data_IF_881913118782
#
_entry.id   IF_881913118782
#
_cell.length_a   1.000
_cell.length_b   1.000
_cell.length_c   1.000
_cell.angle_alpha   90.00
_cell.angle_beta   90.00
_cell.angle_gamma   90.00
#
_symmetry.space_group_name_H-M   'P 1'
#
loop_
_entity.id
_entity.type
_entity.pdbx_description
1 polymer ?
#
# COMPACT_ATOMS: atom_id res chain seq x y z
N UNK A 1 34.32 -25.32 6.31
CA UNK A 1 34.50 -23.41 5.15
C UNK A 1 32.90 -22.68 5.24
N UNK A 2 32.83 -22.26 6.47
CA UNK A 2 31.49 -21.80 6.82
C UNK A 2 31.03 -19.84 6.03
N UNK A 3 30.19 -20.28 5.11
CA UNK A 3 30.56 -19.19 4.35
C UNK A 3 29.11 -17.92 5.10
N UNK A 4 29.96 -16.91 5.59
CA UNK A 4 29.06 -15.68 6.48
C UNK A 4 28.28 -14.73 4.90
N UNK A 5 27.02 -14.86 5.68
CA UNK A 5 25.95 -14.43 4.95
C UNK A 5 25.78 -12.95 5.45
N UNK A 6 26.25 -12.05 5.20
CA UNK A 6 26.23 -10.56 5.57
C UNK A 6 24.59 -10.43 5.54
N UNK A 7 23.72 -9.59 6.22
CA UNK A 7 22.32 -9.28 6.25
C UNK A 7 22.82 -7.91 6.10
N UNK A 8 22.44 -7.56 5.06
CA UNK A 8 22.15 -5.62 5.04
C UNK A 8 21.02 -5.13 5.18
N UNK A 9 21.13 -3.87 6.82
CA UNK A 9 20.00 -3.28 7.06
C UNK A 9 20.13 -1.82 6.68
N UNK A 10 19.53 -1.75 5.69
CA UNK A 10 18.74 -0.48 5.42
C UNK A 10 17.89 0.41 6.61
N UNK A 11 18.50 1.54 7.04
CA UNK A 11 17.57 2.38 7.64
C UNK A 11 16.34 2.86 6.62
N UNK A 12 15.38 2.93 7.18
CA UNK A 12 13.90 3.90 6.66
C UNK A 12 14.33 5.28 6.77
N UNK A 13 14.70 6.14 6.74
CA UNK A 13 14.42 7.60 6.79
C UNK A 13 13.30 7.97 6.98
N UNK A 14 12.61 8.56 7.94
CA UNK A 14 11.17 9.21 8.15
C UNK A 14 11.40 10.44 7.94
N UNK A 15 11.37 11.45 6.87
CA UNK A 15 11.55 12.32 6.62
C UNK A 15 10.26 13.27 7.30
N UNK A 16 9.81 14.02 8.66
CA UNK A 16 8.92 14.51 8.80
C UNK A 16 9.23 15.78 8.82
N UNK A 17 8.12 16.27 7.66
CA UNK A 17 8.35 18.08 7.43
C UNK A 17 7.36 18.72 8.21
N UNK A 18 7.90 19.27 9.76
CA UNK A 18 7.80 20.66 9.88
C UNK A 18 7.30 21.84 9.50
N UNK A 19 6.15 22.38 8.90
CA UNK A 19 5.97 23.74 8.25
C UNK A 19 6.04 24.40 9.94
N UNK A 20 7.02 25.67 10.10
CA UNK A 20 6.97 26.82 9.99
C UNK A 20 6.43 27.98 9.50
N UNK A 21 5.40 28.71 10.16
CA UNK A 21 5.01 30.30 9.88
C UNK A 21 5.59 31.17 9.99
N UNK A 22 6.40 32.07 9.28
CA UNK A 22 6.56 33.39 9.66
C UNK A 22 5.84 34.28 9.55
N UNK A 23 5.52 34.87 10.61
CA UNK A 23 4.70 36.86 10.69
C UNK A 23 5.51 37.21 9.60
N UNK A 24 4.57 38.29 8.51
CA UNK A 24 4.90 38.95 7.93
C UNK A 24 5.07 40.83 8.11
N UNK A 25 6.55 41.26 7.97
CA UNK A 25 6.76 42.39 8.22
C UNK A 25 6.63 43.83 7.58
N UNK A 26 6.20 44.92 7.82
CA UNK A 26 5.71 45.42 7.28
C UNK A 26 6.70 46.93 6.56
N UNK A 27 6.95 46.79 5.21
CA UNK A 27 8.03 47.64 4.47
C UNK A 27 7.42 49.15 4.08
N UNK A 28 8.12 49.66 4.58
CA UNK A 28 8.46 51.22 4.60
C UNK A 28 8.86 51.78 3.44
N UNK A 29 8.46 52.60 2.59
CA UNK A 29 8.60 52.66 1.48
C UNK A 29 10.33 53.80 1.43
N UNK A 30 11.35 53.82 0.37
CA UNK A 30 12.29 54.57 0.14
C UNK A 30 12.43 55.83 -0.26
N UNK A 31 12.92 56.76 0.56
CA UNK A 31 13.28 58.53 -0.13
C UNK A 31 14.63 58.49 -1.27
N UNK A 32 14.56 59.55 -1.91
CA UNK A 32 15.91 59.32 -3.25
C UNK A 32 17.15 59.39 -2.57
N UNK A 33 17.69 58.36 -3.20
CA UNK A 33 19.30 58.23 -2.96
C UNK A 33 19.90 59.64 -3.67
N UNK A 34 21.18 60.11 -3.29
CA UNK A 34 22.36 60.92 -3.81
C UNK A 34 23.23 59.54 -4.94
N UNK A 35 23.70 60.18 -6.03
CA UNK A 35 24.27 59.65 -6.47
C UNK A 35 26.31 59.70 -6.39
N UNK A 36 27.03 58.29 -5.74
CA UNK A 36 28.35 59.16 -5.91
C UNK A 36 29.39 58.98 -7.22
N UNK A 37 29.93 59.60 -6.93
CA UNK A 37 31.04 59.20 -7.90
C UNK A 37 32.02 58.15 -8.28
N UNK A 38 31.83 57.92 -9.68
CA UNK A 38 32.65 56.87 -10.14
C UNK A 38 34.65 56.74 -9.67
N UNK A 39 34.29 55.53 -9.16
CA UNK A 39 35.98 54.86 -8.69
C UNK A 39 36.95 54.45 -9.55
N UNK A 40 38.30 54.62 -9.83
CA UNK A 40 39.08 53.85 -11.00
C UNK A 40 38.78 52.09 -10.94
N UNK A 41 38.31 51.55 -12.42
CA UNK A 41 37.78 49.90 -12.40
C UNK A 41 39.69 49.47 -12.61
N UNK A 42 39.65 48.36 -11.61
CA UNK A 42 41.20 48.26 -11.86
C UNK A 42 40.45 46.76 -13.19
N UNK A 43 41.67 46.48 -14.24
CA UNK A 43 41.86 45.24 -15.07
C UNK A 43 41.05 44.21 -14.02
N UNK A 44 40.42 44.24 -15.03
CA UNK A 44 39.38 42.42 -15.43
C UNK A 44 40.17 41.65 -15.35
N UNK A 45 40.58 40.93 -14.30
CA UNK A 45 41.18 38.91 -14.36
C UNK A 45 40.50 38.27 -15.07
N UNK A 46 40.98 37.96 -16.55
CA UNK A 46 40.26 37.37 -17.38
C UNK A 46 40.17 35.60 -16.34
N UNK A 47 38.39 35.64 -16.48
CA UNK A 47 38.35 34.28 -15.94
C UNK A 47 39.05 32.88 -16.56
N UNK A 48 39.86 32.07 -15.59
CA UNK A 48 40.08 31.14 -16.48
C UNK A 48 39.12 30.11 -17.12
N UNK A 49 39.20 29.80 -18.70
CA UNK A 49 38.36 29.23 -19.17
C UNK A 49 37.44 27.81 -18.64
N UNK A 50 36.41 27.77 -18.55
CA UNK A 50 35.36 27.11 -18.45
C UNK A 50 35.95 25.80 -18.88
N UNK A 51 36.52 25.00 -18.39
CA UNK A 51 36.94 22.98 -18.43
C UNK A 51 35.88 22.92 -19.14
N UNK A 52 36.00 22.53 -20.41
CA UNK A 52 35.38 21.92 -21.39
C UNK A 52 35.34 20.33 -20.91
N UNK A 53 33.97 20.19 -20.08
CA UNK A 53 33.50 18.33 -19.50
C UNK A 53 33.83 18.03 -21.06
N UNK A 54 35.09 16.77 -20.94
CA UNK A 54 34.57 16.25 -22.32
C UNK A 54 33.43 15.19 -22.21
N UNK A 55 32.80 14.64 -23.23
CA UNK A 55 31.89 14.28 -22.91
C UNK A 55 31.98 12.82 -22.61
N UNK A 56 31.30 12.34 -21.16
CA UNK A 56 31.93 11.46 -20.35
C UNK A 56 31.34 10.11 -21.06
N UNK A 57 31.99 9.75 -21.72
CA UNK A 57 32.21 8.08 -22.53
C UNK A 57 31.48 7.25 -21.52
N UNK A 58 29.88 7.12 -22.09
CA UNK A 58 28.80 6.39 -21.66
C UNK A 58 28.56 5.19 -22.49
N UNK A 59 28.27 4.07 -21.39
CA UNK A 59 28.01 2.55 -21.99
C UNK A 59 26.77 1.76 -21.89
N UNK A 60 26.49 1.60 -23.23
CA UNK A 60 24.80 1.29 -23.37
C UNK A 60 24.68 -0.31 -21.92
N UNK A 61 23.55 0.24 -20.82
CA UNK A 61 23.07 -1.36 -19.73
C UNK A 61 21.74 -1.13 -20.13
N UNK A 62 22.04 -2.85 -20.36
CA UNK A 62 20.18 -3.47 -20.75
C UNK A 62 20.01 -3.88 -19.28
N UNK A 63 18.94 -4.10 -18.68
CA UNK A 63 18.02 -4.72 -17.82
C UNK A 63 17.11 -5.34 -17.88
N UNK A 64 17.13 -6.44 -17.63
CA UNK A 64 15.71 -7.06 -17.92
C UNK A 64 15.89 -8.00 -16.08
N UNK A 65 14.22 -8.62 -15.75
CA UNK A 65 13.81 -9.40 -14.75
C UNK A 65 13.25 -10.59 -14.90
N UNK A 66 13.38 -11.51 -14.17
CA UNK A 66 12.32 -12.53 -14.41
C UNK A 66 12.14 -13.33 -12.98
N UNK A 67 11.24 -14.02 -12.88
CA UNK A 67 10.40 -14.74 -11.48
C UNK A 67 11.44 -15.75 -11.04
N UNK A 68 12.28 -16.33 -12.29
CA UNK A 68 13.34 -17.58 -11.47
C UNK A 68 14.39 -17.75 -12.83
N UNK A 69 15.72 -17.80 -12.28
CA UNK A 69 16.86 -18.25 -13.46
C UNK A 69 16.77 -18.37 -14.84
N UNK A 70 15.83 -19.04 -14.79
CA UNK A 70 15.48 -19.61 -16.42
C UNK A 70 14.26 -19.20 -16.87
N UNK A 71 13.58 -18.07 -16.34
CA UNK A 71 12.15 -17.72 -16.43
C UNK A 71 11.96 -17.14 -17.52
N UNK A 72 10.76 -16.70 -17.99
CA UNK A 72 10.41 -15.37 -19.10
C UNK A 72 10.51 -14.13 -18.54
N UNK A 73 10.80 -13.56 -19.14
CA UNK A 73 10.94 -11.51 -18.56
C UNK A 73 9.73 -11.45 -17.93
N UNK A 74 9.51 -10.42 -16.88
CA UNK A 74 8.69 -9.86 -16.35
C UNK A 74 8.67 -9.19 -17.15
N UNK A 75 6.72 -8.85 -18.04
CA UNK A 75 6.89 -8.37 -19.32
C UNK A 75 5.86 -6.68 -18.48
N UNK A 76 5.79 -6.28 -17.62
CA UNK A 76 4.87 -5.37 -16.88
C UNK A 76 5.05 -4.90 -15.57
N UNK A 77 4.80 -3.98 -14.93
CA UNK A 77 4.67 -3.96 -13.14
C UNK A 77 5.91 -3.83 -12.83
N UNK A 78 7.66 -3.76 -13.82
CA UNK A 78 8.45 -3.14 -12.95
C UNK A 78 8.97 -1.73 -12.26
N UNK A 79 9.47 -1.77 -11.61
CA UNK A 79 10.19 -0.17 -11.47
C UNK A 79 11.22 -0.66 -11.13
N UNK A 80 12.43 0.30 -12.18
CA UNK A 80 13.57 0.60 -11.69
C UNK A 80 14.24 1.71 -11.29
N UNK A 81 15.16 1.08 -10.16
CA UNK A 81 16.06 2.80 -10.32
C UNK A 81 17.78 2.32 -10.29
N UNK A 82 18.51 3.07 -10.52
CA UNK A 82 19.86 2.56 -10.95
C UNK A 82 20.98 3.48 -9.80
N UNK A 83 21.42 3.41 -8.98
CA UNK A 83 22.16 4.16 -8.28
C UNK A 83 24.00 3.98 -8.51
N UNK A 84 24.33 5.10 -8.57
CA UNK A 84 26.38 5.10 -8.51
C UNK A 84 26.53 4.71 -7.38
N UNK A 85 27.41 3.62 -6.85
CA UNK A 85 28.06 4.12 -5.59
C UNK A 85 29.70 4.84 -5.79
N UNK A 86 29.54 5.40 -4.55
CA UNK A 86 30.42 6.17 -4.74
C UNK A 86 31.87 5.72 -3.65
N UNK A 87 33.13 6.21 -3.21
CA UNK A 87 34.03 5.44 -2.17
C UNK A 87 33.58 4.94 -0.72
N UNK A 88 32.28 5.27 -0.29
CA UNK A 88 31.84 4.85 1.11
C UNK A 88 30.03 3.88 0.64
N UNK A 89 30.02 3.06 1.01
CA UNK A 89 28.54 2.86 1.31
C UNK A 89 27.30 2.95 1.36
N UNK A 90 27.39 4.35 2.13
CA UNK A 90 26.47 5.50 2.26
C UNK A 90 26.66 6.51 1.37
N UNK A 91 27.46 6.70 0.36
CA UNK A 91 27.33 7.33 -1.10
C UNK A 91 26.73 6.92 -2.28
N UNK A 92 25.42 6.67 -2.31
CA UNK A 92 25.13 6.12 -3.63
C UNK A 92 24.08 7.12 -4.15
N UNK A 93 24.53 7.75 -5.24
CA UNK A 93 23.30 8.23 -6.10
C UNK A 93 22.57 8.26 -6.83
N UNK A 94 21.24 8.57 -6.88
CA UNK A 94 20.53 7.65 -7.65
C UNK A 94 20.42 8.59 -9.09
N UNK A 95 20.52 7.61 -10.16
CA UNK A 95 21.30 7.41 -11.59
C UNK A 95 20.17 8.12 -12.46
N UNK A 96 19.53 6.72 -12.54
CA UNK A 96 17.95 6.83 -13.77
C UNK A 96 17.24 5.98 -12.88
N UNK A 97 16.16 6.21 -13.27
CA UNK A 97 14.90 5.45 -12.87
C UNK A 97 14.02 4.97 -14.09
N UNK A 98 13.09 3.73 -14.39
CA UNK A 98 12.31 3.45 -15.60
C UNK A 98 11.30 2.70 -14.70
N UNK A 99 9.60 2.53 -15.62
CA UNK A 99 8.78 1.52 -15.38
C UNK A 99 8.89 0.96 -16.72
N UNK A 100 9.50 0.74 -17.76
CA UNK A 100 10.06 -0.19 -19.21
C UNK A 100 10.45 -1.63 -18.13
N UNK A 101 9.69 -2.57 -19.01
CA UNK A 101 10.40 -4.00 -18.65
C UNK A 101 11.33 -4.35 -18.81
N UNK A 102 11.89 -3.44 -19.28
CA UNK A 102 13.74 -3.92 -20.41
C UNK A 102 14.19 -2.77 -20.70
N UNK A 103 14.49 -1.87 -19.67
CA UNK A 103 14.80 -0.40 -19.99
C UNK A 103 16.56 -0.68 -19.97
N UNK A 104 16.73 0.76 -21.02
CA UNK A 104 18.51 0.74 -21.50
C UNK A 104 19.06 2.38 -21.06
N UNK A 105 20.27 2.02 -19.99
CA UNK A 105 20.50 3.21 -19.71
C UNK A 105 21.94 3.24 -20.97
N UNK A 106 22.43 4.76 -20.46
CA UNK A 106 23.45 5.48 -21.25
C UNK A 106 24.26 5.63 -19.64
N UNK A 107 25.72 5.04 -19.27
CA UNK A 107 25.94 4.89 -17.85
C UNK A 107 27.39 5.31 -17.90
N UNK A 108 28.23 6.30 -17.84
CA UNK A 108 29.61 6.02 -17.37
C UNK A 108 30.30 5.27 -16.39
N UNK A 109 31.57 4.68 -16.79
CA UNK A 109 32.14 3.90 -16.15
C UNK A 109 32.56 4.14 -14.69
N UNK A 110 32.03 2.86 -14.39
CA UNK A 110 31.87 3.24 -12.52
C UNK A 110 31.40 1.60 -12.00
N UNK A 111 31.16 1.68 -10.44
CA UNK A 111 30.30 1.07 -9.76
C UNK A 111 28.60 1.23 -9.34
N UNK A 112 27.71 0.28 -9.80
CA UNK A 112 25.97 0.56 -10.19
C UNK A 112 25.86 -0.77 -9.33
N UNK A 113 24.40 -0.26 -8.36
CA UNK A 113 23.66 -0.95 -7.84
C UNK A 113 22.05 -0.79 -8.63
N UNK A 114 21.61 -1.87 -8.85
CA UNK A 114 20.29 -1.40 -9.60
C UNK A 114 19.23 -2.29 -8.57
N UNK A 115 18.01 -1.41 -8.48
CA UNK A 115 17.26 -2.10 -7.86
C UNK A 115 16.10 -2.23 -8.42
N UNK A 116 15.40 -3.18 -8.70
CA UNK A 116 13.74 -3.68 -9.79
C UNK A 116 12.68 -4.12 -8.30
N UNK A 117 11.97 -3.41 -8.56
CA UNK A 117 10.77 -3.45 -7.92
C UNK A 117 9.77 -4.42 -8.29
N UNK A 118 8.52 -5.37 -8.09
CA UNK A 118 7.37 -5.76 -8.81
C UNK A 118 6.25 -5.42 -7.23
N UNK A 119 5.41 -4.72 -7.06
CA UNK A 119 4.79 -4.26 -6.07
C UNK A 119 5.55 -4.24 -4.86
N UNK A 120 5.23 -5.47 -3.90
CA UNK A 120 6.20 -5.24 -2.60
C UNK A 120 7.30 -6.73 -2.33
N UNK A 121 7.33 -6.93 -3.71
CA UNK A 121 8.74 -7.52 -3.83
C UNK A 121 10.18 -6.78 -4.72
N UNK A 122 11.21 -7.45 -4.36
CA UNK A 122 12.35 -6.54 -4.80
C UNK A 122 13.62 -7.56 -5.19
N UNK A 123 14.48 -6.79 -6.05
CA UNK A 123 15.48 -7.24 -5.91
C UNK A 123 16.89 -5.83 -6.31
N UNK A 124 17.78 -6.65 -5.76
CA UNK A 124 18.78 -5.56 -5.83
C UNK A 124 20.09 -5.92 -6.17
N UNK A 125 20.71 -5.72 -7.31
CA UNK A 125 21.92 -6.28 -7.64
C UNK A 125 23.29 -5.08 -7.87
N UNK A 126 23.99 -5.51 -8.13
CA UNK A 126 25.51 -4.90 -7.82
C UNK A 126 26.06 -5.17 -8.79
N UNK A 127 26.62 -3.90 -9.89
CA UNK A 127 26.92 -4.68 -11.05
C UNK A 127 28.20 -3.67 -11.46
N UNK A 128 29.37 -3.84 -12.73
CA UNK A 128 30.35 -2.52 -12.88
C UNK A 128 29.99 -2.17 -14.45
N UNK A 129 30.36 -0.94 -14.60
CA UNK A 129 30.09 -0.57 -16.12
C UNK A 129 32.00 -0.01 -16.69
N UNK A 130 32.28 -0.61 -17.55
CA UNK A 130 33.49 -0.61 -17.81
C UNK A 130 33.67 0.02 -19.35
N UNK A 131 33.91 -0.92 -20.18
CA UNK A 131 34.65 -0.92 -21.16
C UNK A 131 33.37 -1.13 -22.70
N UNK A 132 33.01 -2.27 -22.21
CA UNK A 132 31.85 -2.98 -23.20
C UNK A 132 30.40 -2.88 -22.42
N UNK A 133 29.54 -3.02 -23.84
CA UNK A 133 27.57 -2.57 -23.18
C UNK A 133 27.58 -4.01 -21.87
N UNK A 134 26.65 -3.69 -21.13
CA UNK A 134 26.59 -4.37 -20.22
C UNK A 134 24.83 -5.01 -19.97
N UNK A 135 24.56 -6.07 -20.03
CA UNK A 135 23.46 -7.03 -19.55
C UNK A 135 23.27 -7.37 -18.43
N UNK A 136 22.16 -6.92 -17.96
CA UNK A 136 21.85 -7.72 -16.38
C UNK A 136 20.29 -7.98 -16.08
N UNK A 137 20.16 -9.31 -15.82
CA UNK A 137 19.20 -10.03 -15.44
C UNK A 137 19.18 -10.14 -14.28
N UNK A 138 18.00 -9.88 -13.40
CA UNK A 138 17.59 -10.22 -11.97
C UNK A 138 15.95 -11.07 -11.86
N UNK A 139 16.60 -11.89 -10.75
CA UNK A 139 15.32 -12.11 -10.33
C UNK A 139 14.63 -12.09 -8.94
N UNK A 140 13.41 -11.83 -9.68
CA UNK A 140 12.60 -11.06 -8.46
C UNK A 140 11.79 -12.22 -7.74
N UNK A 141 12.06 -12.93 -7.31
CA UNK A 141 10.81 -14.28 -6.50
C UNK A 141 9.70 -13.67 -5.92
N UNK A 142 8.80 -13.26 -6.91
CA UNK A 142 7.25 -12.70 -6.74
C UNK A 142 6.27 -13.65 -7.33
N UNK A 143 4.75 -12.96 -6.55
CA UNK A 143 4.38 -14.10 -6.82
C UNK A 143 2.81 -13.11 -6.79
N UNK A 144 1.56 -13.33 -7.51
CA UNK A 144 0.66 -12.55 -7.08
C UNK A 144 -0.55 -13.28 -6.13
N UNK A 145 -0.84 -12.43 -5.48
CA UNK A 145 -2.47 -12.71 -4.75
C UNK A 145 -4.09 -12.23 -4.74
N UNK A 146 -4.52 -12.98 -5.44
CA UNK A 146 -6.24 -12.44 -5.73
C UNK A 146 -6.82 -12.78 -4.92
N UNK A 147 -7.40 -12.03 -3.70
CA UNK A 147 -8.39 -12.55 -3.12
C UNK A 147 -9.95 -12.48 -3.51
N UNK A 148 -10.93 -13.50 -3.23
CA UNK A 148 -11.96 -13.82 -4.01
C UNK A 148 -12.96 -14.34 -2.24
N UNK A 149 -14.30 -14.19 -2.45
CA UNK A 149 -15.09 -14.47 -1.16
C UNK A 149 -16.33 -14.83 -1.71
N UNK A 150 -16.94 -16.09 -1.42
CA UNK A 150 -18.57 -16.40 -1.36
C UNK A 150 -19.29 -16.46 0.24
N UNK A 151 -20.59 -16.23 -0.04
CA UNK A 151 -21.11 -16.90 1.11
C UNK A 151 -22.36 -18.09 0.71
N UNK A 152 -22.14 -19.01 1.01
CA UNK A 152 -22.32 -20.54 0.75
C UNK A 152 -21.84 -20.68 -0.24
N UNK A 153 -22.56 -20.74 -1.56
CA UNK A 153 -21.82 -20.77 -3.25
C UNK A 153 -22.36 -19.50 -3.89
N UNK A 154 -23.04 -18.35 -3.16
CA UNK A 154 -22.67 -17.11 -4.10
C UNK A 154 -21.50 -16.05 -3.92
N UNK A 155 -21.06 -15.94 -5.53
CA UNK A 155 -20.06 -14.90 -4.96
C UNK A 155 -19.94 -13.68 -4.08
N UNK A 156 -19.01 -13.00 -3.58
CA UNK A 156 -19.20 -11.62 -3.42
C UNK A 156 -18.85 -10.73 -4.14
N UNK A 157 -19.28 -9.50 -4.64
CA UNK A 157 -18.25 -8.85 -5.36
C UNK A 157 -17.91 -8.21 -4.95
N UNK A 158 -16.58 -8.28 -5.58
CA UNK A 158 -14.72 -7.93 -5.14
C UNK A 158 -15.14 -6.19 -4.50
N UNK A 159 -15.56 -5.26 -4.39
CA UNK A 159 -15.95 -4.23 -4.09
C UNK A 159 -15.94 -4.02 -2.56
N UNK A 160 -16.81 -5.36 -2.61
CA UNK A 160 -17.19 -5.52 -0.64
C UNK A 160 -16.31 -6.18 0.12
N UNK A 161 -15.34 -6.66 -0.36
CA UNK A 161 -14.35 -7.46 0.32
C UNK A 161 -12.91 -6.62 0.39
N UNK A 162 -12.45 -6.52 1.44
CA UNK A 162 -10.93 -5.93 1.82
C UNK A 162 -10.17 -6.80 2.46
N UNK A 163 -8.87 -6.90 1.59
CA UNK A 163 -8.05 -8.17 2.87
C UNK A 163 -7.13 -7.22 3.14
N UNK A 164 -6.54 -7.87 4.62
CA UNK A 164 -5.35 -7.69 5.44
C UNK A 164 -4.47 -9.04 4.85
N UNK A 165 -3.26 -8.35 4.89
CA UNK A 165 -2.00 -9.69 4.54
C UNK A 165 -1.18 -9.45 5.71
N UNK A 166 -0.73 -10.42 6.31
CA UNK A 166 0.71 -10.19 6.75
C UNK A 166 1.75 -11.26 6.75
N UNK A 167 2.86 -10.80 6.49
CA UNK A 167 3.87 -12.10 6.11
C UNK A 167 3.94 -13.36 7.51
N UNK A 168 4.19 -14.25 7.78
CA UNK A 168 4.33 -14.68 8.39
C UNK A 168 6.47 -15.43 8.84
N UNK A 169 6.53 -15.07 9.42
CA UNK A 169 8.27 -14.86 9.73
C UNK A 169 9.00 -16.25 10.52
N UNK A 170 9.57 -16.87 10.06
CA UNK A 170 10.38 -17.92 10.75
C UNK A 170 10.26 -18.26 11.68
N UNK A 171 10.31 -17.51 12.54
CA UNK A 171 9.90 -17.34 13.74
C UNK A 171 8.76 -17.27 14.24
N UNK A 172 7.69 -17.32 13.51
CA UNK A 172 6.32 -18.21 13.40
C UNK A 172 5.38 -16.41 13.80
N UNK A 173 6.02 -15.54 13.63
CA UNK A 173 5.70 -14.43 14.23
C UNK A 173 4.77 -13.64 12.93
N UNK A 174 3.70 -12.81 13.29
CA UNK A 174 3.19 -12.18 11.86
C UNK A 174 3.25 -10.67 11.84
N UNK A 175 3.68 -10.04 10.76
CA UNK A 175 4.13 -9.14 10.44
C UNK A 175 3.06 -8.36 9.47
N UNK A 176 2.41 -7.34 9.77
CA UNK A 176 1.45 -6.66 8.75
C UNK A 176 2.61 -6.10 7.90
N UNK A 177 1.98 -6.07 5.98
CA UNK A 177 2.21 -5.74 4.87
C UNK A 177 1.84 -4.96 4.18
N UNK A 178 0.34 -5.10 4.35
CA UNK A 178 -0.57 -4.60 3.61
C UNK A 178 -1.82 -4.24 4.31
N UNK A 179 -2.71 -3.61 4.62
CA UNK A 179 -3.47 -3.29 5.06
C UNK A 179 -5.06 -2.52 3.95
N UNK A 180 -6.13 -2.88 4.02
CA UNK A 180 -7.19 -2.51 3.04
C UNK A 180 -7.45 -2.52 1.86
N UNK A 181 -6.49 -3.47 1.43
CA UNK A 181 -6.34 -3.81 0.14
C UNK A 181 -7.55 -4.49 -0.55
N UNK A 182 -8.15 -3.37 -1.97
CA UNK A 182 -9.36 -3.91 -2.73
C UNK A 182 -8.71 -5.27 -3.10
N UNK A 183 -10.50 -6.22 -2.85
CA UNK A 183 -9.85 -7.51 -3.62
C UNK A 183 -10.18 -7.60 -5.13
N UNK A 184 -10.55 -6.21 -5.57
CA UNK A 184 -10.71 -6.03 -7.27
C UNK A 184 -8.80 -6.10 -7.55
N UNK A 185 -7.78 -5.90 -6.67
CA UNK A 185 -6.76 -5.82 -7.31
C UNK A 185 -5.98 -7.18 -6.76
N UNK A 186 -4.86 -7.34 -8.14
CA UNK A 186 -3.70 -8.08 -7.50
C UNK A 186 -2.53 -7.70 -6.87
N UNK A 187 -2.46 -8.53 -5.11
CA UNK A 187 -1.03 -7.86 -4.52
C UNK A 187 -0.13 -8.96 -4.76
N UNK A 188 0.58 -7.98 -5.23
CA UNK A 188 2.04 -8.49 -5.75
C UNK A 188 3.28 -8.88 -4.60
N UNK A 189 3.27 -9.77 -4.20
CA UNK A 189 4.47 -10.34 -3.03
C UNK A 189 5.25 -11.34 -3.18
N UNK A 190 6.36 -11.12 -2.11
CA UNK A 190 7.50 -11.76 -2.38
C UNK A 190 7.17 -13.09 -2.10
N UNK A 191 7.33 -14.10 -2.89
CA UNK A 191 7.31 -15.72 -2.68
C UNK A 191 7.93 -16.01 -1.37
N UNK A 192 6.66 -16.58 -0.63
CA UNK A 192 6.91 -17.07 1.02
C UNK A 192 4.99 -17.31 1.19
N UNK A 193 5.35 -17.72 2.77
CA UNK A 193 3.99 -17.53 3.28
C UNK A 193 3.58 -16.51 4.16
N UNK A 194 1.92 -16.42 4.08
CA UNK A 194 1.12 -15.22 4.52
C UNK A 194 -0.20 -15.90 5.49
N UNK A 195 -0.40 -14.79 6.33
CA UNK A 195 -1.68 -14.84 6.78
C UNK A 195 -2.40 -13.79 6.24
N UNK A 196 -3.44 -14.31 5.66
CA UNK A 196 -4.41 -13.01 5.32
C UNK A 196 -5.91 -13.11 5.81
N UNK A 197 -6.20 -11.97 5.95
CA UNK A 197 -7.37 -11.75 6.83
C UNK A 197 -8.75 -10.85 5.43
N UNK A 198 -9.83 -11.64 5.08
CA UNK A 198 -10.62 -11.38 4.04
C UNK A 198 -11.83 -10.84 5.06
N UNK A 199 -12.07 -9.60 4.80
CA UNK A 199 -13.35 -9.19 5.66
C UNK A 199 -14.36 -8.54 4.14
N UNK A 200 -15.52 -9.37 4.53
CA UNK A 200 -17.22 -8.72 3.71
C UNK A 200 -17.46 -7.67 4.68
N UNK A 201 -17.73 -6.58 3.59
CA UNK A 201 -18.22 -5.03 4.58
C UNK A 201 -17.09 -4.60 5.40
N UNK A 202 -17.93 -4.04 6.16
CA UNK A 202 -16.89 -3.03 7.26
C UNK A 202 -17.80 -3.05 8.81
N UNK A 203 -18.24 -4.62 9.11
CA UNK A 203 -18.25 -4.83 10.33
C UNK A 203 -17.34 -5.84 10.71
N UNK A 204 -17.84 -6.97 11.47
CA UNK A 204 -17.38 -8.48 11.96
C UNK A 204 -17.26 -9.18 10.77
N UNK A 205 -17.68 -9.42 9.97
CA UNK A 205 -17.85 -10.50 8.81
C UNK A 205 -16.35 -11.10 8.53
N UNK A 206 -15.42 -11.29 8.98
CA UNK A 206 -14.05 -11.28 8.75
C UNK A 206 -13.89 -13.23 8.73
N UNK A 207 -12.33 -13.58 7.83
CA UNK A 207 -12.54 -14.76 7.51
C UNK A 207 -10.92 -14.52 7.37
N UNK A 208 -9.65 -15.63 7.96
CA UNK A 208 -8.83 -15.87 7.67
C UNK A 208 -8.30 -17.17 7.11
N UNK A 209 -6.93 -17.31 6.60
CA UNK A 209 -5.96 -18.42 5.99
C UNK A 209 -4.44 -17.96 6.06
N UNK A 210 -3.47 -19.32 5.86
CA UNK A 210 -2.69 -18.76 5.66
C UNK A 210 -2.59 -19.13 4.03
N UNK A 211 -1.66 -18.77 3.51
CA UNK A 211 -1.54 -18.88 2.14
C UNK A 211 -0.09 -18.61 1.58
N UNK A 212 0.50 -19.97 1.03
CA UNK A 212 2.03 -19.73 0.07
C UNK A 212 1.81 -18.90 -0.80
N UNK A 213 2.49 -18.13 -1.75
CA UNK A 213 2.39 -17.52 -2.44
C UNK A 213 4.03 -17.67 -3.35
N UNK A 214 4.10 -18.71 -4.63
CA UNK A 214 5.10 -18.89 -5.02
C UNK A 214 5.39 -17.82 -6.42
N UNK A 215 6.48 -17.82 -6.73
CA UNK A 215 7.37 -17.49 -7.69
C UNK A 215 6.58 -17.68 -9.31
N UNK A 216 6.63 -16.24 -9.90
CA UNK A 216 5.47 -16.31 -11.29
C UNK A 216 4.31 -17.06 -11.34
N UNK A 217 3.72 -17.26 -9.98
CA UNK A 217 2.26 -17.51 -9.94
C UNK A 217 1.35 -16.78 -9.34
N UNK A 218 -0.08 -16.68 -10.28
CA UNK A 218 -1.10 -16.22 -9.51
C UNK A 218 -1.87 -16.86 -8.05
N UNK A 219 -2.37 -16.60 -7.41
CA UNK A 219 -2.75 -17.58 -6.21
C UNK A 219 -4.07 -16.88 -5.83
N UNK A 220 -4.92 -17.55 -6.19
CA UNK A 220 -6.48 -17.27 -6.37
C UNK A 220 -7.05 -17.89 -5.01
N UNK A 221 -7.13 -17.13 -3.70
CA UNK A 221 -7.41 -17.16 -2.29
C UNK A 221 -9.23 -16.91 -2.26
N UNK A 222 -9.78 -18.20 -2.54
CA UNK A 222 -11.06 -18.26 -2.05
C UNK A 222 -12.27 -18.28 -0.57
N UNK A 223 -12.42 -16.79 -0.22
CA UNK A 223 -13.14 -17.03 1.62
C UNK A 223 -14.40 -17.77 1.38
N UNK A 224 -14.96 -18.23 2.28
CA UNK A 224 -15.77 -18.77 2.24
C UNK A 224 -16.54 -18.07 3.93
N UNK A 225 -17.29 -17.10 3.93
CA UNK A 225 -17.54 -16.01 4.59
C UNK A 225 -19.19 -16.92 5.13
N UNK A 226 -18.89 -16.29 6.23
CA UNK A 226 -20.42 -17.21 7.34
C UNK A 226 -21.04 -15.65 7.33
N UNK A 227 -21.65 -14.97 6.81
CA UNK A 227 -22.11 -13.83 7.01
C UNK A 227 -23.41 -13.57 6.14
N UNK A 228 -24.11 -12.25 6.16
CA UNK A 228 -25.93 -11.93 6.28
C UNK A 228 -25.80 -10.59 5.84
N UNK A 229 -26.64 -9.96 5.00
CA UNK A 229 -26.54 -8.49 4.49
C UNK A 229 -27.99 -8.34 5.62
N UNK A 230 -28.28 -7.36 6.51
CA UNK A 230 -28.93 -6.86 7.41
C UNK A 230 -29.81 -5.53 7.13
N UNK A 231 -30.88 -5.10 7.28
CA UNK A 231 -31.45 -3.69 7.26
C UNK A 231 -31.82 -3.71 8.51
N UNK A 232 -31.67 -2.30 9.17
CA UNK A 232 -32.56 -2.36 10.59
C UNK A 232 -33.46 -1.56 9.98
N UNK A 233 -34.40 -1.35 11.17
CA UNK A 233 -35.63 -0.47 10.87
C UNK A 233 -36.58 -0.23 12.32
N UNK A 234 -36.66 0.92 12.58
CA UNK A 234 -37.53 0.99 13.72
C UNK A 234 -39.05 1.08 13.30
N UNK A 235 -39.71 0.06 14.21
CA UNK A 235 -41.29 0.73 13.54
C UNK A 235 -42.13 0.65 14.79
N UNK A 236 -43.26 1.36 14.67
CA UNK A 236 -43.81 1.68 15.64
C UNK A 236 -45.29 0.16 15.63
N UNK A 237 -45.12 -0.64 14.63
CA UNK A 237 -45.75 -2.09 14.49
C UNK A 237 -45.00 -2.78 13.61
N UNK A 238 -44.85 -4.25 13.85
CA UNK A 238 -44.54 -4.89 13.16
C UNK A 238 -45.06 -5.03 11.53
N UNK A 239 -43.83 -4.95 10.49
CA UNK A 239 -44.39 -4.51 9.21
C UNK A 239 -44.56 -3.09 8.96
N UNK A 240 -44.88 -2.08 9.81
CA UNK A 240 -44.64 -1.04 9.79
C UNK A 240 -43.44 0.24 9.32
N UNK A 241 -44.11 1.54 8.61
CA UNK A 241 -42.94 2.46 8.02
C UNK A 241 -41.99 2.56 9.62
N UNK A 242 -40.51 2.51 9.09
CA UNK A 242 -39.04 3.00 9.39
C UNK A 242 -39.26 4.49 9.92
N UNK A 243 -39.01 4.51 11.03
CA UNK A 243 -38.84 5.62 11.76
C UNK A 243 -37.56 6.27 11.48
N UNK A 244 -37.44 7.74 10.99
CA UNK A 244 -36.58 8.20 10.45
C UNK A 244 -35.51 8.72 12.14
N UNK A 245 -33.97 9.29 11.58
CA UNK A 245 -33.43 9.86 12.88
C UNK A 245 -33.39 9.05 13.74
N UNK A 246 -33.40 7.72 13.52
CA UNK A 246 -33.16 6.68 14.69
C UNK A 246 -31.47 6.19 14.81
N UNK A 247 -30.84 6.45 15.92
CA UNK A 247 -29.82 6.23 16.18
C UNK A 247 -29.28 4.32 16.12
N UNK A 248 -28.31 3.74 15.83
CA UNK A 248 -28.50 2.48 16.34
C UNK A 248 -27.00 1.99 16.78
N UNK A 249 -26.83 1.22 17.66
CA UNK A 249 -25.84 0.31 17.97
C UNK A 249 -26.15 -1.12 17.31
N UNK A 250 -25.49 -2.29 16.90
CA UNK A 250 -25.25 -3.73 17.12
C UNK A 250 -24.10 -4.29 18.02
N UNK A 251 -24.30 -4.58 18.84
CA UNK A 251 -23.75 -5.40 19.92
C UNK A 251 -23.56 -6.86 19.89
N UNK A 252 -22.38 -7.36 20.48
CA UNK A 252 -22.38 -8.65 20.47
C UNK A 252 -23.25 -8.85 21.53
N UNK A 253 -23.16 -10.56 21.63
CA UNK A 253 -23.62 -10.38 23.45
C UNK A 253 -22.99 -10.28 24.89
N UNK A 254 -21.79 -10.15 24.62
CA UNK A 254 -20.72 -9.38 25.33
C UNK A 254 -20.94 -8.31 25.59
N UNK A 255 -21.79 -7.85 24.87
CA UNK A 255 -22.04 -5.82 25.20
C UNK A 255 -20.89 -5.00 24.43
N UNK A 256 -19.98 -5.25 23.66
CA UNK A 256 -19.49 -4.93 22.41
C UNK A 256 -20.11 -4.44 21.89
N UNK A 257 -19.49 -2.93 21.58
CA UNK A 257 -19.87 -2.02 20.16
C UNK A 257 -19.52 -3.08 18.66
N UNK A 258 -19.87 -3.34 18.16
CA UNK A 258 -19.99 -3.88 16.54
C UNK A 258 -19.63 -2.84 15.54
N UNK A 259 -20.98 -2.28 15.58
CA UNK A 259 -21.59 -1.00 14.60
C UNK A 259 -22.47 -0.55 14.89
N UNK A 260 -21.66 1.00 14.66
CA UNK A 260 -23.18 2.45 14.99
C UNK A 260 -23.29 2.80 13.65
N UNK A 261 -24.53 3.50 13.72
CA UNK A 261 -24.89 3.73 12.53
C UNK A 261 -26.42 5.00 12.77
N UNK A 262 -26.53 6.09 11.97
CA UNK A 262 -27.79 7.06 12.05
C UNK A 262 -28.38 6.75 10.74
N UNK A 263 -30.02 6.73 10.77
CA UNK A 263 -30.34 6.52 9.29
C UNK A 263 -31.84 5.68 9.96
N UNK A 264 -33.30 5.40 8.92
CA UNK A 264 -34.51 5.06 8.63
C UNK A 264 -33.78 3.45 8.37
N UNK A 265 -32.81 3.58 7.84
CA UNK A 265 -32.47 1.53 6.93
C UNK A 265 -30.81 1.11 6.79
N UNK A 266 -30.45 1.77 7.97
CA UNK A 266 -29.30 1.58 7.88
C UNK A 266 -29.05 0.00 7.11
N UNK A 267 -28.26 -0.35 6.20
CA UNK A 267 -27.69 -1.50 5.87
C UNK A 267 -26.38 -1.66 6.49
N UNK A 268 -26.04 -3.07 6.80
CA UNK A 268 -24.92 -3.50 7.54
C UNK A 268 -24.73 -5.17 7.25
N UNK A 269 -23.59 -5.38 7.08
CA UNK A 269 -23.17 -6.98 6.90
C UNK A 269 -22.25 -7.64 8.42
N UNK A 270 -22.79 -8.75 8.99
CA UNK A 270 -22.82 -9.34 10.27
C UNK A 270 -22.02 -10.65 10.01
N UNK A 271 -21.30 -10.94 10.54
CA UNK A 271 -21.14 -12.77 10.58
C UNK A 271 -22.16 -13.12 11.45
N UNK A 272 -22.27 -14.52 10.95
CA UNK A 272 -22.92 -15.89 12.12
C UNK A 272 -22.87 -15.74 13.45
N UNK A 273 -24.08 -15.80 13.98
CA UNK A 273 -24.21 -15.53 15.53
C UNK A 273 -25.36 -14.31 15.49
N UNK A 274 -25.23 -14.75 17.40
CA UNK A 274 -26.39 -13.75 18.03
C UNK A 274 -25.96 -11.93 17.98
N UNK A 275 -26.84 -11.31 18.56
CA UNK A 275 -26.72 -9.70 18.62
C UNK A 275 -27.51 -9.11 19.39
N UNK A 276 -27.14 -7.94 20.19
CA UNK A 276 -28.38 -6.71 20.53
C UNK A 276 -28.18 -5.99 19.69
N UNK A 277 -29.19 -5.82 19.00
CA UNK A 277 -29.81 -4.03 18.56
C UNK A 277 -30.50 -3.06 19.15
N UNK A 278 -29.68 -1.98 19.99
CA UNK A 278 -30.06 -0.93 20.59
C UNK A 278 -30.66 0.44 19.49
N UNK A 279 -31.84 0.91 19.28
CA UNK A 279 -32.24 1.48 18.64
C UNK A 279 -32.49 2.90 19.71
N UNK A 280 -32.11 4.08 19.25
CA UNK A 280 -32.03 5.32 20.42
C UNK A 280 -32.98 6.85 19.04
N UNK A 281 -34.26 6.77 19.73
CA UNK A 281 -34.51 7.76 18.85
C UNK A 281 -35.54 8.82 20.01
N UNK A 282 -35.85 10.15 19.61
CA UNK A 282 -36.25 10.86 20.85
C UNK A 282 -36.52 10.67 22.41
N UNK A 283 -34.85 10.56 22.42
CA UNK A 283 -34.76 10.44 23.94
C UNK A 283 -34.72 9.10 24.43
N UNK A 284 -35.63 7.99 23.57
CA UNK A 284 -36.29 6.62 23.84
C UNK A 284 -34.84 5.59 23.64
N UNK A 285 -34.99 4.77 24.43
CA UNK A 285 -33.98 3.69 24.08
C UNK A 285 -35.01 2.29 23.98
N UNK A 286 -34.80 1.57 22.53
CA UNK A 286 -35.06 0.27 21.89
C UNK A 286 -34.33 -0.87 21.85
N UNK A 287 -34.89 -1.80 22.30
CA UNK A 287 -33.85 -2.99 21.99
C UNK A 287 -34.12 -4.35 21.45
N UNK A 288 -33.29 -5.32 20.79
CA UNK A 288 -34.08 -6.36 20.52
C UNK A 288 -32.87 -7.46 20.40
N UNK A 289 -32.91 -8.22 20.20
CA UNK A 289 -32.03 -9.72 20.19
C UNK A 289 -32.53 -10.47 19.01
N UNK A 290 -31.45 -10.78 18.42
CA UNK A 290 -31.98 -11.31 16.45
C UNK A 290 -30.63 -12.26 16.57
N UNK A 291 -30.70 -13.39 15.70
CA UNK A 291 -29.56 -14.21 15.59
C UNK A 291 -29.46 -13.66 13.84
N UNK A 292 -27.97 -14.03 13.21
CA UNK A 292 -27.66 -14.06 11.90
C UNK A 292 -27.30 -15.32 11.70
N UNK A 293 -28.26 -15.42 10.39
CA UNK A 293 -27.30 -16.77 9.58
C UNK A 293 -26.92 -16.94 8.46
N UNK A 294 -25.77 -17.41 7.92
CA UNK A 294 -25.05 -17.09 7.01
C UNK A 294 -26.08 -17.29 5.41
N UNK A 295 -25.84 -16.42 4.93
CA UNK A 295 -26.99 -16.08 3.64
C UNK A 295 -28.31 -15.57 3.44
N UNK A 296 -29.05 -15.53 4.86
CA UNK A 296 -30.61 -15.41 5.15
C UNK A 296 -30.41 -13.53 5.11
N UNK A 297 -30.07 -12.79 4.29
CA UNK A 297 -30.12 -11.06 3.78
C UNK A 297 -31.33 -11.30 4.24
N UNK A 298 -31.75 -10.01 4.97
CA UNK A 298 -33.20 -9.44 5.68
C UNK A 298 -33.45 -7.97 6.23
N UNK A 299 -34.32 -7.90 7.16
CA UNK A 299 -34.74 -7.09 7.86
C UNK A 299 -34.89 -7.29 9.71
N UNK A 300 -34.24 -6.46 10.34
CA UNK A 300 -34.72 -6.39 11.92
C UNK A 300 -35.29 -5.39 12.15
N UNK A 301 -36.78 -5.81 12.57
CA UNK A 301 -37.64 -4.80 13.04
C UNK A 301 -37.03 -4.85 14.28
N UNK A 302 -36.87 -3.30 14.69
CA UNK A 302 -37.12 -2.82 16.41
C UNK A 302 -38.42 -2.43 16.54
N UNK A 303 -39.53 -2.54 17.65
CA UNK A 303 -40.48 -1.93 17.72
C UNK A 303 -40.50 -1.28 18.93
N UNK A 304 -41.11 -0.15 18.47
CA UNK A 304 -40.93 1.19 19.18
C UNK A 304 -42.32 1.25 20.43
N UNK A 305 -41.80 0.43 21.46
CA UNK A 305 -43.21 0.27 22.65
C UNK A 305 -42.39 0.81 23.50
#
# INVERSE_FOLDING_TARGET
>A
MIAKTSIFKIPVLLLAGALMALPAAAQTPPGPAAVPAAAPQAPAQAAPPAAVEEPAVTRKVELSASFAEKGEPITSGLKWRVFRLGKGEADAVKMAESDEPAPEFSLAPGRYVVHAAYGLAAATKEFEVDKAPVRQGLVIKAGGLQVEASVLDKPIPAEQLTARVMVIQPTGERRLIAEGVPATSILRLPEGRYFVECTYGDSNATVSAEISIGAGKLTEANFHQMAATLTLKLVSQAGGEAIANTAWSVLTPGGDVIRESIGAFPSLILAEGNYTVVARHEGRVYTREFDVKAGHDGDVEVIAR
#
